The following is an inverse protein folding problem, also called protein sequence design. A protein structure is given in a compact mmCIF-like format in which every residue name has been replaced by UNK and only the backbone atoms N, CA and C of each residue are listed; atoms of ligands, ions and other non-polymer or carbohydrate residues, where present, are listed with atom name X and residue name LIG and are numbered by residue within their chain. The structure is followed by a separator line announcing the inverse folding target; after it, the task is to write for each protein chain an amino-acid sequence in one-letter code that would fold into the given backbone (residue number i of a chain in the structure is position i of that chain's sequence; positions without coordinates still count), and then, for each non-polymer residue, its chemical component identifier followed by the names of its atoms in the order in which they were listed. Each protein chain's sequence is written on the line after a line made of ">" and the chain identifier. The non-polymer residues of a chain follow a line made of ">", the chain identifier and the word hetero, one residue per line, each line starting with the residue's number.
data_IF_086878899514
#
_entry.id   IF_086878899514
#
_cell.length_a   1.000
_cell.length_b   1.000
_cell.length_c   1.000
_cell.angle_alpha   90.00
_cell.angle_beta   90.00
_cell.angle_gamma   90.00
#
_symmetry.space_group_name_H-M   'P 1'
#
loop_
_entity.id
_entity.type
_entity.pdbx_description
1 polymer ?
#
# COMPACT_ATOMS: atom_id res chain seq x y z
N UNK A 1 13.20 -6.42 27.07
CA UNK A 1 14.75 -6.71 26.54
C UNK A 1 14.19 -6.34 25.12
N UNK A 2 13.67 -5.89 24.10
CA UNK A 2 13.76 -5.64 22.60
C UNK A 2 13.64 -4.26 22.84
N UNK A 3 12.02 -4.01 24.23
CA UNK A 3 11.98 -2.44 23.95
C UNK A 3 13.23 -1.49 24.69
N UNK A 4 13.93 -1.83 25.11
CA UNK A 4 15.06 -1.20 25.80
C UNK A 4 16.48 -1.05 24.53
N UNK A 5 16.44 -2.47 23.88
CA UNK A 5 17.45 -1.97 22.39
C UNK A 5 17.01 -0.99 21.39
N UNK A 6 15.48 -0.89 21.50
CA UNK A 6 14.60 0.24 20.15
C UNK A 6 14.68 1.90 20.81
N UNK A 7 15.33 1.79 22.33
CA UNK A 7 14.97 2.91 22.86
C UNK A 7 16.62 3.30 22.93
N UNK A 8 17.80 2.03 23.61
CA UNK A 8 19.11 2.52 22.82
C UNK A 8 19.57 3.37 21.40
N UNK A 9 18.70 2.47 20.34
CA UNK A 9 18.81 2.51 18.97
C UNK A 9 18.24 4.27 18.65
N UNK A 10 17.14 4.46 19.31
CA UNK A 10 17.04 5.71 19.32
C UNK A 10 18.09 6.82 19.96
N UNK A 11 17.85 6.90 20.92
CA UNK A 11 19.15 7.69 21.73
C UNK A 11 20.37 8.00 21.31
N UNK A 12 20.76 6.81 20.69
CA UNK A 12 22.33 6.83 19.97
C UNK A 12 22.57 7.67 18.78
N UNK A 13 23.55 9.21 19.58
CA UNK A 13 23.44 10.05 18.76
C UNK A 13 24.65 9.91 17.49
N UNK A 14 24.90 8.71 17.57
CA UNK A 14 26.29 8.25 16.95
C UNK A 14 25.83 7.64 15.42
N UNK A 15 24.94 6.75 15.41
CA UNK A 15 24.27 6.11 14.31
C UNK A 15 23.53 6.95 13.16
N UNK A 16 23.95 6.88 11.86
CA UNK A 16 22.64 7.65 11.01
C UNK A 16 21.59 7.50 10.62
N UNK A 17 20.60 7.68 10.17
CA UNK A 17 18.82 7.22 9.79
C UNK A 17 19.08 6.27 9.59
N UNK A 18 19.79 5.88 8.26
CA UNK A 18 19.62 4.73 7.72
C UNK A 18 19.74 3.27 8.78
N UNK A 19 21.14 3.50 9.50
CA UNK A 19 21.04 2.33 10.15
C UNK A 19 20.54 2.04 11.28
N UNK A 20 19.85 3.08 12.46
CA UNK A 20 18.88 3.38 13.53
C UNK A 20 18.02 2.33 12.19
N UNK A 21 17.05 2.67 11.33
CA UNK A 21 16.16 2.00 10.61
C UNK A 21 16.44 0.32 10.39
N UNK A 22 17.77 0.44 9.89
CA UNK A 22 18.31 -1.30 9.44
C UNK A 22 18.18 -2.13 10.63
N UNK A 23 18.47 -1.29 11.96
CA UNK A 23 18.53 -2.13 13.05
C UNK A 23 17.05 -2.36 13.93
N UNK A 24 16.40 -1.10 13.86
CA UNK A 24 15.00 -1.50 13.93
C UNK A 24 14.66 -2.54 12.92
N UNK A 25 14.79 -2.93 11.76
CA UNK A 25 14.01 -4.20 10.90
C UNK A 25 14.60 -5.44 11.29
N UNK A 26 15.81 -5.02 11.52
CA UNK A 26 16.20 -6.23 12.28
C UNK A 26 16.06 -6.80 13.47
N UNK A 27 15.91 -6.15 14.79
CA UNK A 27 15.00 -6.53 16.07
C UNK A 27 13.64 -6.71 15.59
N UNK A 28 12.76 -6.30 14.82
CA UNK A 28 11.79 -6.78 14.40
C UNK A 28 11.32 -8.28 13.97
N UNK A 29 12.35 -8.41 12.72
CA UNK A 29 12.49 -9.82 12.41
C UNK A 29 13.03 -10.79 13.52
N UNK A 30 13.54 -10.67 14.21
CA UNK A 30 14.03 -11.47 15.41
C UNK A 30 13.02 -10.96 16.36
N UNK A 31 12.46 -10.32 16.88
CA UNK A 31 10.96 -10.02 17.60
C UNK A 31 10.19 -11.37 17.12
N UNK A 32 9.78 -11.24 15.67
CA UNK A 32 8.84 -12.11 14.77
C UNK A 32 9.31 -13.33 14.66
N UNK A 33 9.88 -13.73 14.81
CA UNK A 33 10.77 -15.19 14.75
C UNK A 33 10.87 -15.99 16.67
N UNK A 34 10.86 -15.05 17.84
CA UNK A 34 10.96 -15.66 19.03
C UNK A 34 10.24 -15.22 19.71
N UNK A 35 9.33 -14.27 19.66
CA UNK A 35 8.24 -13.54 20.69
C UNK A 35 7.20 -14.40 20.19
N UNK A 36 5.80 -14.90 21.48
CA UNK A 36 4.76 -15.03 21.14
C UNK A 36 3.59 -13.81 20.42
N UNK A 37 2.41 -14.04 20.17
CA UNK A 37 1.64 -13.01 19.09
C UNK A 37 1.36 -11.60 20.12
N UNK A 38 1.70 -12.08 21.65
CA UNK A 38 1.16 -10.59 22.91
C UNK A 38 2.22 -10.01 22.57
N UNK A 39 3.64 -10.57 23.03
CA UNK A 39 4.70 -10.16 22.89
C UNK A 39 5.08 -9.53 21.68
N UNK A 40 4.74 -9.60 20.79
CA UNK A 40 5.10 -9.21 19.33
C UNK A 40 4.10 -8.14 18.72
N UNK A 41 2.61 -7.90 19.62
CA UNK A 41 2.23 -6.60 19.48
C UNK A 41 2.63 -5.69 20.51
N UNK A 42 3.08 -5.70 21.43
CA UNK A 42 3.78 -5.10 22.38
C UNK A 42 4.97 -4.52 21.45
N UNK A 43 5.78 -4.68 20.87
CA UNK A 43 6.95 -4.51 20.37
C UNK A 43 6.25 -3.70 18.90
N UNK A 44 5.48 -3.86 18.22
CA UNK A 44 4.69 -3.18 16.83
C UNK A 44 4.33 -2.38 17.76
N UNK A 45 3.20 -1.86 18.91
CA UNK A 45 3.14 -0.45 19.28
C UNK A 45 4.45 0.32 19.39
N UNK A 46 5.46 -0.22 20.15
CA UNK A 46 6.90 0.63 20.57
C UNK A 46 7.38 1.05 19.11
N UNK A 47 7.22 0.41 18.01
CA UNK A 47 7.72 0.26 16.70
C UNK A 47 7.21 1.32 16.21
N UNK A 48 5.97 1.31 15.63
CA UNK A 48 5.06 2.29 15.29
C UNK A 48 5.47 4.04 15.65
N UNK A 49 5.90 4.07 17.20
CA UNK A 49 6.30 5.33 17.84
C UNK A 49 7.71 5.96 16.73
N UNK A 50 8.20 4.66 16.41
CA UNK A 50 9.56 4.96 15.57
C UNK A 50 9.58 5.92 14.49
N UNK A 51 10.80 6.50 14.25
CA UNK A 51 10.40 7.21 12.81
C UNK A 51 10.57 6.59 11.16
N UNK A 52 10.94 4.91 11.61
CA UNK A 52 10.64 4.30 10.73
C UNK A 52 9.01 3.86 10.28
N UNK A 53 8.85 3.40 11.76
CA UNK A 53 7.29 3.07 11.87
C UNK A 53 6.14 4.21 11.33
N UNK A 54 6.75 5.37 11.54
CA UNK A 54 5.80 6.97 10.87
C UNK A 54 6.22 6.67 9.47
N UNK A 55 7.09 6.76 9.22
CA UNK A 55 7.03 6.40 7.81
C UNK A 55 6.51 4.91 6.95
N UNK A 56 6.53 3.58 7.66
CA UNK A 56 5.86 2.73 7.12
C UNK A 56 4.56 3.35 6.91
N UNK A 57 3.85 3.70 8.05
CA UNK A 57 1.94 4.27 8.58
C UNK A 57 1.92 4.71 7.11
N UNK A 58 2.84 5.76 6.68
CA UNK A 58 2.17 7.05 6.11
C UNK A 58 2.67 6.42 4.55
N UNK A 59 3.45 5.45 4.21
CA UNK A 59 3.34 5.15 3.12
C UNK A 59 2.40 3.85 2.93
N UNK A 60 2.15 3.06 3.78
CA UNK A 60 0.76 2.28 3.87
C UNK A 60 -0.44 3.18 3.13
N UNK A 61 -0.86 4.48 4.15
CA UNK A 61 -1.55 4.97 3.92
C UNK A 61 -1.70 5.46 2.55
N UNK A 62 -0.84 6.14 1.63
CA UNK A 62 -0.70 6.71 0.84
C UNK A 62 -0.89 5.21 -0.48
N UNK A 63 -0.06 4.50 -0.73
CA UNK A 63 -0.65 3.50 -1.33
C UNK A 63 -1.87 2.99 -0.96
N UNK A 64 -2.60 2.96 0.52
CA UNK A 64 -4.62 2.45 0.48
C UNK A 64 -4.79 3.29 -0.26
N UNK A 65 -4.65 4.74 -0.25
CA UNK A 65 -5.81 5.81 -0.75
C UNK A 65 -5.16 5.98 -2.27
N UNK A 66 -4.01 5.49 -3.14
CA UNK A 66 -4.00 5.79 -4.43
C UNK A 66 -4.79 4.45 -5.34
N UNK A 67 -4.41 2.98 -4.27
CA UNK A 67 -5.29 1.77 -4.58
C UNK A 67 -7.07 1.92 -4.61
N UNK A 68 -7.38 2.69 -3.68
CA UNK A 68 -8.92 3.14 -3.01
C UNK A 68 -8.98 4.13 -4.36
N UNK A 69 -8.72 4.65 -4.55
CA UNK A 69 -8.95 5.80 -6.01
C UNK A 69 -9.15 5.18 -6.83
N UNK A 70 -8.17 3.97 -7.18
CA UNK A 70 -8.08 3.11 -8.47
C UNK A 70 -9.72 2.19 -8.54
N UNK A 71 -9.56 1.69 -7.60
CA UNK A 71 -10.52 0.32 -7.17
C UNK A 71 -12.27 1.13 -7.65
N UNK A 72 -12.14 2.28 -7.03
CA UNK A 72 -13.62 2.98 -7.33
C UNK A 72 -13.75 3.35 -8.60
N UNK A 73 -12.78 3.78 -9.07
CA UNK A 73 -12.39 4.40 -10.61
C UNK A 73 -12.96 3.16 -11.55
N UNK A 74 -12.30 2.42 -11.09
CA UNK A 74 -12.65 0.75 -11.81
C UNK A 74 -13.99 0.45 -11.91
N UNK A 75 -14.36 0.03 -10.78
CA UNK A 75 -15.94 -0.06 -10.43
C UNK A 75 -16.94 0.65 -11.37
N UNK A 76 -16.77 1.71 -10.81
CA UNK A 76 -18.00 2.91 -11.84
C UNK A 76 -17.70 2.24 -13.76
N UNK A 77 -16.33 2.39 -13.79
CA UNK A 77 -16.16 2.18 -15.42
C UNK A 77 -16.75 0.70 -15.86
N UNK A 78 -16.30 -0.36 -15.29
CA UNK A 78 -17.10 -1.99 -14.86
C UNK A 78 -18.39 -1.72 -15.09
N UNK A 79 -19.15 -1.18 -13.90
CA UNK A 79 -20.80 -0.73 -14.40
C UNK A 79 -21.42 0.07 -15.33
N UNK A 80 -20.54 0.75 -15.85
CA UNK A 80 -21.04 1.72 -16.86
C UNK A 80 -20.69 0.79 -17.93
N UNK A 81 -19.75 0.42 -18.50
CA UNK A 81 -19.52 -0.52 -19.89
C UNK A 81 -20.79 -1.54 -19.74
N UNK A 82 -21.09 -1.87 -18.57
CA UNK A 82 -22.22 -3.37 -18.50
C UNK A 82 -23.51 -2.46 -19.26
N UNK A 83 -23.66 -1.07 -18.74
CA UNK A 83 -24.98 -0.41 -19.30
C UNK A 83 -24.95 -0.12 -21.14
N UNK A 84 -23.22 -0.35 -21.35
CA UNK A 84 -22.97 -0.23 -22.75
C UNK A 84 -22.36 1.09 -23.50
N UNK A 85 -22.20 1.73 -22.46
CA UNK A 85 -21.31 3.23 -22.22
C UNK A 85 -19.78 2.77 -23.24
N UNK A 86 -18.96 3.76 -24.17
CA UNK A 86 -18.65 3.22 -25.02
C UNK A 86 -17.14 3.84 -23.41
N UNK A 87 -16.07 3.38 -24.16
CA UNK A 87 -14.65 3.89 -23.10
C UNK A 87 -14.42 5.07 -23.31
N UNK A 88 -14.68 5.83 -24.88
CA UNK A 88 -14.41 7.34 -25.05
C UNK A 88 -15.36 8.33 -24.37
N UNK A 89 -16.80 7.64 -24.83
CA UNK A 89 -17.88 8.52 -23.55
C UNK A 89 -17.47 8.81 -22.19
N UNK A 90 -17.01 7.54 -21.27
CA UNK A 90 -17.00 7.27 -19.84
C UNK A 90 -15.38 8.34 -19.84
N UNK A 91 -14.32 8.18 -20.78
CA UNK A 91 -13.07 9.42 -20.57
C UNK A 91 -13.77 10.51 -20.59
N UNK A 92 -14.78 11.08 -21.45
CA UNK A 92 -15.22 12.48 -21.55
C UNK A 92 -16.36 12.56 -20.25
N UNK A 93 -16.82 11.75 -19.80
CA UNK A 93 -17.73 11.82 -18.59
C UNK A 93 -16.95 12.31 -17.35
N UNK A 94 -15.93 11.45 -17.01
CA UNK A 94 -15.35 11.73 -15.81
C UNK A 94 -13.88 12.15 -15.91
N UNK A 95 -13.74 13.15 -17.19
CA UNK A 95 -12.87 13.92 -17.33
C UNK A 95 -11.18 13.29 -17.08
N UNK A 96 -10.97 12.13 -17.58
CA UNK A 96 -10.27 11.15 -17.58
C UNK A 96 -9.47 10.90 -19.47
N UNK A 97 -7.94 10.77 -19.45
CA UNK A 97 -7.57 10.48 -20.19
C UNK A 97 -8.43 9.23 -21.17
N UNK A 98 -8.55 9.25 -22.19
CA UNK A 98 -9.23 8.03 -23.15
C UNK A 98 -8.02 6.86 -22.96
N UNK A 99 -7.18 7.15 -23.36
CA UNK A 99 -5.65 5.88 -23.25
C UNK A 99 -6.48 5.16 -21.91
N UNK A 100 -6.16 5.99 -21.10
CA UNK A 100 -6.10 5.24 -19.53
C UNK A 100 -7.38 4.68 -19.45
N UNK A 101 -8.73 5.24 -19.85
CA UNK A 101 -9.78 4.20 -19.65
C UNK A 101 -10.32 3.51 -20.76
N UNK A 102 -9.37 3.57 -22.17
CA UNK A 102 -9.51 2.39 -22.85
C UNK A 102 -8.40 1.01 -22.24
N UNK A 103 -7.75 1.27 -21.53
CA UNK A 103 -6.59 0.36 -21.11
C UNK A 103 -7.27 -0.49 -19.86
N UNK A 104 -8.22 0.09 -18.73
CA UNK A 104 -9.35 -0.54 -18.01
C UNK A 104 -10.22 -0.86 -18.35
N UNK A 105 -10.82 -0.62 -19.46
CA UNK A 105 -11.95 -1.29 -19.63
C UNK A 105 -11.12 -2.49 -20.38
N UNK A 106 -10.27 -2.32 -21.33
CA UNK A 106 -9.50 -3.73 -22.06
C UNK A 106 -9.52 -4.58 -20.71
N UNK A 107 -8.57 -4.18 -20.14
CA UNK A 107 -7.96 -5.17 -18.72
C UNK A 107 -9.58 -5.88 -17.82
N UNK A 108 -10.67 -5.28 -17.95
CA UNK A 108 -12.17 -6.20 -17.62
C UNK A 108 -12.53 -6.74 -18.38
N UNK A 109 -12.73 -6.75 -19.94
CA UNK A 109 -13.07 -7.42 -21.10
C UNK A 109 -12.28 -8.96 -20.97
N UNK A 110 -11.25 -8.60 -20.94
CA UNK A 110 -9.81 -9.78 -20.75
C UNK A 110 -10.19 -10.61 -20.07
N UNK A 111 -10.88 -10.10 -18.96
CA UNK A 111 -10.94 -11.07 -17.45
C UNK A 111 -12.04 -10.51 -16.55
N UNK A 112 -13.30 -11.16 -17.10
CA UNK A 112 -14.27 -10.88 -16.34
C UNK A 112 -14.43 -11.09 -14.77
N UNK A 113 -13.68 -12.49 -14.68
CA UNK A 113 -14.01 -12.82 -12.63
C UNK A 113 -12.97 -11.93 -11.92
N UNK A 114 -12.21 -11.06 -12.69
CA UNK A 114 -11.02 -10.61 -11.78
C UNK A 114 -11.84 -9.12 -11.12
N UNK A 115 -11.10 -9.08 -9.75
CA UNK A 115 -11.91 -8.50 -9.04
C UNK A 115 -11.30 -6.82 -9.47
N UNK A 116 -11.83 -5.00 -8.85
CA UNK A 116 -11.45 -4.49 -8.90
C UNK A 116 -10.37 -3.75 -8.27
N UNK A 117 -10.18 -4.64 -7.45
CA UNK A 117 -8.57 -4.60 -6.29
C UNK A 117 -7.68 -5.66 -7.45
N UNK A 118 -7.53 -6.36 -8.00
CA UNK A 118 -6.86 -7.19 -8.75
C UNK A 118 -6.60 -6.14 -9.94
N UNK A 119 -7.14 -5.75 -10.81
CA UNK A 119 -6.85 -5.10 -11.60
C UNK A 119 -6.70 -3.27 -11.05
N UNK A 120 -6.37 -2.92 -10.08
CA UNK A 120 -6.40 -1.86 -9.22
C UNK A 120 -4.71 -2.41 -9.18
N UNK A 121 -4.80 -3.09 -8.23
CA UNK A 121 -2.96 -3.84 -8.25
C UNK A 121 -1.92 -4.25 -9.59
N UNK A 122 -2.74 -4.13 -10.73
CA UNK A 122 -1.97 -4.59 -11.74
C UNK A 122 -1.38 -3.30 -12.58
N UNK A 123 -2.52 -2.25 -12.47
CA UNK A 123 -2.33 -1.15 -13.26
C UNK A 123 -0.86 -0.23 -12.06
N UNK A 124 -0.95 -0.35 -10.83
CA UNK A 124 0.15 0.46 -10.14
C UNK A 124 1.18 -0.13 -9.93
N UNK A 125 1.51 -1.84 -10.12
CA UNK A 125 2.92 -2.51 -10.55
C UNK A 125 3.47 -2.43 -11.75
N UNK A 126 2.85 -1.58 -12.67
CA UNK A 126 4.14 -1.88 -13.67
C UNK A 126 4.48 -0.15 -13.76
N UNK A 127 4.93 0.38 -13.03
CA UNK A 127 5.76 1.39 -12.27
C UNK A 127 7.22 0.83 -11.92
#
# INVERSE_FOLDING_TARGET
>A
RIQAALELIKKSGSLSKKDKNMLEAVLYVLAAKFLDSRELKEVKEVMKMTQLGAMLIEDGRSQGLTEGKAVMLIEIIRHKLSKGFSPDSLAEFLDLDPVYVRKISAMILEKPDKTDLEIAQALTKVK
#
